data_IF_141073909185
#
_entry.id   IF_141073909185
#
_cell.length_a   1.000
_cell.length_b   1.000
_cell.length_c   1.000
_cell.angle_alpha   90.00
_cell.angle_beta   90.00
_cell.angle_gamma   90.00
#
_symmetry.space_group_name_H-M   'P 1'
#
loop_
_entity.id
_entity.type
_entity.pdbx_description
1 polymer ?
#
# COMPACT_ATOMS: atom_id res chain seq x y z
N UNK A 1 -37.35 -38.47 -14.58
CA UNK A 1 -37.31 -37.36 -14.12
C UNK A 1 -36.45 -37.20 -13.19
N UNK A 2 -35.44 -36.32 -12.78
CA UNK A 2 -35.47 -34.73 -13.37
C UNK A 2 -34.24 -34.34 -13.62
N UNK A 3 -34.23 -34.04 -14.66
CA UNK A 3 -33.32 -32.39 -15.37
C UNK A 3 -34.36 -32.01 -15.84
N UNK A 4 -34.31 -30.56 -14.67
CA UNK A 4 -35.04 -29.20 -15.09
C UNK A 4 -34.31 -28.23 -14.53
N UNK A 5 -34.29 -27.07 -15.25
CA UNK A 5 -33.88 -25.86 -15.38
C UNK A 5 -32.49 -25.44 -14.47
N UNK A 6 -31.49 -25.39 -15.29
CA UNK A 6 -30.80 -23.81 -14.99
C UNK A 6 -31.60 -23.20 -16.08
N UNK A 7 -31.85 -22.27 -16.17
CA UNK A 7 -33.01 -21.42 -16.94
C UNK A 7 -31.69 -20.43 -16.92
N UNK A 8 -30.60 -20.07 -17.61
CA UNK A 8 -29.98 -19.25 -18.07
C UNK A 8 -30.89 -17.69 -18.05
N UNK A 9 -30.17 -17.26 -16.43
CA UNK A 9 -30.69 -15.83 -16.54
C UNK A 9 -29.57 -14.41 -17.72
N UNK A 10 -29.54 -14.38 -19.22
CA UNK A 10 -29.32 -14.04 -19.37
C UNK A 10 -30.47 -12.90 -20.00
N UNK A 11 -30.83 -11.75 -18.72
CA UNK A 11 -31.79 -10.34 -19.04
C UNK A 11 -31.20 -9.65 -19.68
N UNK A 12 -31.90 -9.17 -21.12
CA UNK A 12 -31.23 -8.39 -22.43
C UNK A 12 -30.40 -6.99 -22.02
N UNK A 13 -29.32 -7.33 -22.97
CA UNK A 13 -28.46 -5.93 -22.50
C UNK A 13 -29.22 -4.36 -22.20
N UNK A 14 -29.25 -3.99 -21.26
CA UNK A 14 -29.86 -2.52 -21.37
C UNK A 14 -28.77 -1.89 -22.23
N UNK A 15 -29.54 -1.40 -23.62
CA UNK A 15 -28.82 -0.50 -23.66
C UNK A 15 -28.32 0.66 -23.14
N UNK A 16 -27.19 0.54 -22.72
CA UNK A 16 -26.89 2.02 -21.98
C UNK A 16 -26.16 3.10 -22.42
N UNK A 17 -26.96 3.95 -23.05
CA UNK A 17 -26.36 4.87 -23.62
C UNK A 17 -24.78 5.47 -23.57
N UNK A 18 -23.79 5.74 -24.26
CA UNK A 18 -22.29 6.47 -23.87
C UNK A 18 -22.64 8.05 -23.29
N UNK A 19 -24.07 8.66 -24.14
CA UNK A 19 -24.33 9.99 -23.50
C UNK A 19 -24.63 9.64 -21.89
N UNK A 20 -25.20 8.57 -21.29
CA UNK A 20 -25.57 8.24 -19.88
C UNK A 20 -24.39 8.63 -19.29
N UNK A 21 -23.27 7.75 -19.56
CA UNK A 21 -21.97 7.42 -18.49
C UNK A 21 -21.06 8.95 -18.13
N UNK A 22 -21.42 9.72 -19.22
CA UNK A 22 -20.39 10.60 -19.42
C UNK A 22 -20.62 11.83 -18.10
N UNK A 23 -21.86 11.57 -17.48
CA UNK A 23 -22.15 12.69 -16.09
C UNK A 23 -21.71 11.74 -14.56
N UNK A 24 -20.81 11.96 -14.04
CA UNK A 24 -20.27 11.49 -13.00
C UNK A 24 -21.26 10.87 -12.30
N UNK A 25 -22.78 11.63 -11.56
CA UNK A 25 -23.41 11.44 -10.61
C UNK A 25 -23.91 10.28 -11.33
N UNK A 26 -24.33 10.13 -12.60
CA UNK A 26 -25.37 8.91 -13.43
C UNK A 26 -24.71 7.91 -13.19
N UNK A 27 -23.17 7.61 -13.02
CA UNK A 27 -22.38 6.26 -12.97
C UNK A 27 -22.62 5.74 -11.73
N UNK A 28 -22.29 6.90 -10.13
CA UNK A 28 -22.12 6.59 -9.47
C UNK A 28 -23.88 5.95 -8.63
N UNK A 29 -24.76 6.52 -9.45
CA UNK A 29 -25.91 6.16 -8.96
C UNK A 29 -26.53 4.64 -9.74
N UNK A 30 -26.04 4.52 -10.82
CA UNK A 30 -26.36 3.23 -11.45
C UNK A 30 -24.97 1.92 -10.69
N UNK A 31 -23.59 2.49 -10.43
CA UNK A 31 -23.42 1.66 -9.54
C UNK A 31 -23.83 1.33 -8.29
N UNK A 32 -24.26 2.28 -7.37
CA UNK A 32 -24.99 2.01 -6.13
C UNK A 32 -26.03 1.12 -6.13
N UNK A 33 -26.78 1.20 -7.29
CA UNK A 33 -27.91 0.71 -8.03
C UNK A 33 -27.71 -1.17 -7.62
N UNK A 34 -26.64 -1.38 -8.57
CA UNK A 34 -25.93 -2.77 -8.66
C UNK A 34 -25.42 -3.41 -7.80
N UNK A 35 -24.50 -2.43 -7.39
CA UNK A 35 -24.27 -3.07 -5.49
C UNK A 35 -25.42 -3.32 -4.43
N UNK A 36 -26.55 -2.61 -4.61
CA UNK A 36 -27.66 -2.86 -3.58
C UNK A 36 -28.73 -4.23 -4.19
N UNK A 37 -28.57 -3.89 -5.32
CA UNK A 37 -28.88 -5.50 -6.06
C UNK A 37 -28.43 -6.27 -5.76
N UNK A 38 -27.37 -6.40 -5.75
CA UNK A 38 -26.60 -8.41 -5.04
C UNK A 38 -26.24 -8.25 -3.87
N UNK A 39 -26.11 -7.03 -2.96
CA UNK A 39 -26.32 -6.96 -1.76
C UNK A 39 -27.36 -7.85 -1.14
N UNK A 40 -29.16 -7.52 -1.70
CA UNK A 40 -30.24 -7.31 -1.44
C UNK A 40 -29.84 -8.83 -2.05
N UNK A 41 -29.50 -9.57 -3.07
CA UNK A 41 -29.49 -11.13 -3.50
C UNK A 41 -28.70 -12.13 -2.54
N UNK A 42 -27.58 -11.88 -1.96
CA UNK A 42 -26.66 -12.32 -1.49
C UNK A 42 -25.56 -13.14 -2.23
N UNK A 43 -25.61 -12.94 -3.64
CA UNK A 43 -24.71 -13.16 -4.31
C UNK A 43 -22.88 -13.31 -3.87
N UNK A 44 -22.49 -13.99 -3.81
CA UNK A 44 -21.09 -14.07 -3.23
C UNK A 44 -19.96 -13.22 -3.93
N UNK A 45 -19.16 -12.83 -3.60
CA UNK A 45 -18.03 -12.45 -4.28
C UNK A 45 -17.19 -13.29 -5.02
N UNK A 46 -16.80 -12.95 -5.65
CA UNK A 46 -15.47 -13.96 -6.18
C UNK A 46 -14.19 -13.88 -5.83
N UNK A 47 -13.20 -14.56 -5.35
CA UNK A 47 -12.08 -14.56 -4.70
C UNK A 47 -11.18 -13.73 -5.45
N UNK A 48 -10.77 -12.39 -5.13
CA UNK A 48 -10.11 -11.75 -5.65
C UNK A 48 -8.70 -10.64 -5.04
N UNK A 49 -8.84 -10.86 -4.06
CA UNK A 49 -7.33 -10.14 -3.43
C UNK A 49 -6.45 -10.78 -2.72
N UNK A 50 -6.86 -12.21 -2.32
CA UNK A 50 -5.49 -12.79 -1.32
C UNK A 50 -5.79 -14.46 -1.19
N UNK A 51 -5.12 -15.21 -1.85
CA UNK A 51 -5.82 -16.62 -2.02
C UNK A 51 -5.20 -17.36 -3.00
N UNK A 52 -5.50 -18.33 -3.16
CA UNK A 52 -4.90 -19.54 -4.40
C UNK A 52 -5.24 -18.90 -5.96
N UNK A 53 -5.97 -18.07 -6.11
CA UNK A 53 -6.29 -17.49 -7.04
C UNK A 53 -5.23 -16.54 -7.78
N UNK A 54 -4.88 -15.93 -6.68
CA UNK A 54 -3.66 -14.73 -7.35
C UNK A 54 -3.02 -14.92 -7.24
N UNK A 55 -2.09 -14.34 -8.40
CA UNK A 55 -0.50 -14.33 -8.26
C UNK A 55 -0.08 -12.89 -7.98
N UNK A 56 1.18 -13.12 -6.97
CA UNK A 56 1.94 -11.83 -6.83
C UNK A 56 2.79 -11.87 -7.65
N UNK A 57 3.01 -10.38 -8.38
CA UNK A 57 3.68 -9.87 -9.07
C UNK A 57 4.50 -8.58 -8.75
N UNK A 58 5.57 -8.57 -8.83
CA UNK A 58 6.73 -7.42 -7.83
C UNK A 58 5.82 -6.56 -8.10
N UNK A 59 5.63 -5.96 -9.08
CA UNK A 59 4.49 -4.59 -8.85
C UNK A 59 3.68 -4.61 -8.10
N UNK A 60 2.74 -5.60 -7.46
CA UNK A 60 1.85 -5.46 -6.80
C UNK A 60 2.38 -5.62 -5.49
N UNK A 61 3.69 -5.98 -4.63
CA UNK A 61 4.48 -6.52 -3.47
C UNK A 61 4.83 -4.80 -3.33
N UNK A 62 5.83 -3.89 -4.12
CA UNK A 62 6.02 -2.98 -4.06
C UNK A 62 5.10 -1.65 -3.79
N UNK A 63 4.20 -2.07 -4.29
CA UNK A 63 2.69 -1.02 -4.36
C UNK A 63 2.27 -0.83 -2.73
N UNK A 64 2.21 -2.68 -2.27
CA UNK A 64 1.92 -2.58 -1.22
C UNK A 64 2.83 -2.67 0.06
N UNK A 65 4.10 -2.68 -0.10
CA UNK A 65 5.36 -2.21 0.56
C UNK A 65 4.92 -0.91 0.72
N UNK A 66 5.18 -0.07 -0.42
CA UNK A 66 5.15 1.71 -0.22
C UNK A 66 3.99 2.32 0.60
N UNK A 67 2.80 1.52 0.39
CA UNK A 67 1.89 1.71 1.70
C UNK A 67 2.24 1.59 3.11
N UNK A 68 2.46 0.41 3.26
CA UNK A 68 3.28 0.28 4.33
C UNK A 68 3.84 0.87 5.10
N UNK A 69 4.82 1.09 4.36
CA UNK A 69 6.38 1.76 4.80
C UNK A 69 5.71 3.79 4.75
N UNK A 70 5.16 4.19 4.21
CA UNK A 70 4.56 5.39 4.27
C UNK A 70 3.68 5.29 5.48
N UNK A 71 2.55 4.74 5.78
CA UNK A 71 2.01 4.70 7.17
C UNK A 71 2.93 4.46 8.50
N UNK A 72 3.71 3.22 8.41
CA UNK A 72 4.63 2.91 9.38
C UNK A 72 5.18 4.22 9.70
N UNK A 73 5.80 4.70 8.58
CA UNK A 73 6.51 6.23 9.17
C UNK A 73 5.86 7.33 9.61
N UNK A 74 4.49 7.76 8.79
CA UNK A 74 3.79 8.34 8.98
C UNK A 74 2.95 8.27 10.72
N UNK A 75 2.60 7.51 11.02
CA UNK A 75 2.50 6.95 12.22
C UNK A 75 3.30 7.43 13.35
N UNK A 76 4.87 6.87 13.23
CA UNK A 76 5.88 7.42 13.84
C UNK A 76 6.09 9.11 14.26
N UNK A 77 6.00 9.62 12.75
CA UNK A 77 6.07 11.01 12.83
C UNK A 77 5.11 11.44 13.97
N UNK A 78 3.61 11.41 13.35
CA UNK A 78 2.68 11.49 14.05
C UNK A 78 2.77 11.35 15.46
N UNK A 79 2.92 10.33 15.80
CA UNK A 79 2.67 9.89 16.66
C UNK A 79 3.49 10.29 17.58
N UNK A 80 4.51 10.46 17.56
CA UNK A 80 5.72 11.31 17.78
C UNK A 80 5.61 12.89 18.77
N UNK A 81 5.15 13.56 17.93
CA UNK A 81 4.51 14.86 17.68
C UNK A 81 2.95 15.22 18.38
N UNK A 82 2.26 14.33 18.27
CA UNK A 82 0.74 14.27 19.24
C UNK A 82 1.76 13.92 20.62
N UNK A 83 2.57 12.88 20.60
CA UNK A 83 2.61 12.45 22.15
C UNK A 83 3.53 13.56 22.67
N UNK A 84 4.05 14.30 21.51
CA UNK A 84 4.95 15.57 22.52
C UNK A 84 3.73 16.39 23.28
N UNK A 85 2.80 17.11 22.32
CA UNK A 85 1.67 17.97 22.55
C UNK A 85 1.11 17.36 23.36
N UNK A 86 0.63 16.45 23.82
CA UNK A 86 -0.52 15.59 24.76
C UNK A 86 0.85 15.69 26.08
N UNK A 87 1.89 15.16 26.28
CA UNK A 87 2.74 15.41 27.47
C UNK A 87 3.17 16.54 28.20
N UNK A 88 2.89 17.67 27.46
CA UNK A 88 3.23 19.15 27.90
C UNK A 88 4.53 19.27 28.29
N UNK A 89 4.55 18.58 29.84
CA UNK A 89 5.82 18.96 30.62
C UNK A 89 7.52 18.20 30.17
N UNK A 90 6.83 17.16 28.73
CA UNK A 90 8.37 16.77 28.30
C UNK A 90 9.00 17.45 26.90
N UNK A 91 9.70 17.68 26.99
CA UNK A 91 10.53 18.23 25.44
C UNK A 91 10.87 16.88 24.63
N UNK A 92 10.57 16.99 22.93
CA UNK A 92 11.00 15.78 22.26
C UNK A 92 12.19 14.98 22.85
N UNK A 93 13.14 15.72 23.09
CA UNK A 93 14.25 15.21 23.69
C UNK A 93 14.52 13.78 24.73
N UNK A 94 13.21 14.75 25.67
CA UNK A 94 12.94 13.82 27.25
C UNK A 94 12.03 12.68 26.68
N UNK A 95 11.61 12.57 25.80
CA UNK A 95 10.87 11.62 25.16
C UNK A 95 11.45 10.32 24.61
N UNK A 96 12.46 11.35 23.39
CA UNK A 96 13.27 10.10 23.16
C UNK A 96 14.26 9.39 23.87
N UNK A 97 15.12 9.87 25.23
CA UNK A 97 15.53 9.62 26.13
C UNK A 97 14.61 8.50 26.79
N UNK A 98 13.56 8.70 27.14
CA UNK A 98 12.30 7.95 27.56
C UNK A 98 12.35 7.01 26.82
N UNK A 99 12.78 6.55 25.79
CA UNK A 99 12.34 5.74 24.43
C UNK A 99 13.79 4.89 24.78
N UNK A 100 15.03 5.44 24.43
CA UNK A 100 16.00 4.89 24.65
C UNK A 100 16.30 3.85 26.06
N UNK A 101 15.91 5.05 26.84
CA UNK A 101 16.30 4.15 28.12
C UNK A 101 15.67 2.49 28.32
N UNK A 102 14.27 2.60 27.53
CA UNK A 102 13.97 1.65 27.68
C UNK A 102 14.33 0.52 26.51
N UNK A 103 15.05 0.47 25.39
CA UNK A 103 15.51 -0.60 24.55
C UNK A 103 16.63 -0.80 25.02
N UNK A 104 16.84 -2.28 24.83
CA UNK A 104 18.28 -2.62 24.87
C UNK A 104 19.28 -2.51 23.45
N UNK A 105 20.23 -2.80 24.09
CA UNK A 105 21.47 -1.95 22.33
C UNK A 105 20.91 -2.32 21.44
N UNK A 106 20.86 -3.60 21.62
CA UNK A 106 20.71 -4.73 20.12
C UNK A 106 19.32 -4.30 19.52
N UNK A 107 17.93 -4.34 20.48
CA UNK A 107 16.69 -3.63 20.01
C UNK A 107 16.65 -2.36 19.28
N UNK A 108 17.06 -1.49 20.09
CA UNK A 108 17.56 0.14 19.65
C UNK A 108 18.25 -0.63 18.46
N UNK A 109 19.42 -0.69 18.14
CA UNK A 109 20.13 -0.61 16.54
C UNK A 109 19.28 -1.35 15.74
N UNK A 110 18.26 -2.62 15.67
CA UNK A 110 17.64 -2.99 14.90
C UNK A 110 16.23 -2.29 14.34
N UNK A 111 16.06 -1.39 15.51
CA UNK A 111 14.32 -0.52 15.35
C UNK A 111 15.36 0.56 14.14
N UNK A 112 16.48 1.23 14.23
CA UNK A 112 16.90 2.34 13.57
C UNK A 112 17.40 1.62 12.60
N UNK A 113 17.79 0.35 12.08
CA UNK A 113 18.08 -0.15 10.34
C UNK A 113 16.50 -0.27 9.99
N UNK A 114 15.65 -0.91 11.16
CA UNK A 114 14.46 -0.97 9.80
C UNK A 114 13.46 0.66 9.61
N UNK A 115 13.83 1.36 10.56
CA UNK A 115 13.36 2.58 10.18
C UNK A 115 13.79 3.57 9.26
N UNK A 116 15.30 3.18 9.11
CA UNK A 116 16.21 3.96 7.72
C UNK A 116 15.74 3.65 6.55
N UNK A 117 15.60 1.67 6.55
CA UNK A 117 15.67 1.24 5.53
C UNK A 117 14.49 0.92 4.96
N UNK A 118 13.09 1.35 5.93
CA UNK A 118 11.36 1.57 5.44
C UNK A 118 11.58 3.06 4.89
N UNK A 119 12.09 4.29 5.11
CA UNK A 119 12.37 5.80 4.57
C UNK A 119 13.35 5.54 3.32
N UNK A 120 14.49 4.54 3.14
CA UNK A 120 15.11 4.57 2.11
C UNK A 120 14.21 4.27 0.52
N UNK A 121 13.56 2.88 1.29
CA UNK A 121 12.64 2.31 0.66
C UNK A 121 11.22 3.13 -0.42
N UNK A 122 10.94 3.85 0.77
CA UNK A 122 9.51 4.54 0.37
C UNK A 122 10.14 5.87 0.03
N UNK A 123 11.08 6.58 0.11
CA UNK A 123 11.65 7.65 -1.07
C UNK A 123 11.61 7.13 -1.99
N UNK A 124 12.41 6.15 -2.03
CA UNK A 124 12.80 5.84 -3.73
C UNK A 124 11.76 5.11 -4.43
N UNK A 125 10.68 4.87 -4.08
CA UNK A 125 9.74 4.11 -5.18
C UNK A 125 9.03 5.07 -4.78
N UNK A 126 8.69 6.20 -3.77
CA UNK A 126 7.90 7.46 -4.26
C UNK A 126 8.47 7.88 -5.23
N UNK A 127 9.94 8.37 -5.53
CA UNK A 127 10.39 8.80 -6.85
C UNK A 127 9.72 8.05 -8.00
N UNK A 128 10.13 7.16 -8.07
CA UNK A 128 9.40 5.84 -9.14
C UNK A 128 8.08 6.27 -9.46
N UNK A 129 6.98 6.68 -8.04
CA UNK A 129 5.68 7.00 -8.19
C UNK A 129 5.49 8.27 -8.69
N UNK A 130 6.46 8.95 -8.40
CA UNK A 130 5.84 10.92 -9.52
C UNK A 130 6.71 10.46 -10.93
N UNK A 131 7.55 9.57 -11.07
CA UNK A 131 7.71 9.30 -12.41
C UNK A 131 6.52 8.77 -13.33
N UNK A 132 5.77 8.15 -12.46
CA UNK A 132 4.78 7.63 -13.19
C UNK A 132 3.45 8.42 -13.52
N UNK A 133 3.31 9.90 -12.34
CA UNK A 133 2.25 10.62 -12.60
C UNK A 133 3.01 11.41 -13.39
N UNK A 134 3.67 11.91 -13.77
CA UNK A 134 4.47 12.68 -15.02
C UNK A 134 4.44 11.72 -16.42
N UNK A 135 3.91 10.56 -16.47
CA UNK A 135 4.21 9.78 -18.27
C UNK A 135 5.07 8.99 -18.35
N UNK A 136 6.07 8.78 -17.50
CA UNK A 136 7.05 8.25 -17.73
C UNK A 136 6.81 6.52 -17.20
N UNK A 137 7.43 5.70 -18.31
CA UNK A 137 8.00 4.56 -17.30
C UNK A 137 6.57 3.20 -17.56
N UNK A 138 5.51 3.41 -18.09
CA UNK A 138 4.66 2.48 -18.17
C UNK A 138 5.04 1.23 -19.07
N UNK A 139 5.93 1.34 -19.84
CA UNK A 139 6.16 -0.13 -20.49
C UNK A 139 6.03 -1.30 -19.79
N UNK A 140 5.85 -2.60 -19.89
CA UNK A 140 6.22 -3.38 -18.88
C UNK A 140 7.73 -3.65 -18.24
N UNK A 141 8.07 -3.57 -19.30
CA UNK A 141 9.94 -3.96 -18.96
C UNK A 141 10.86 -2.67 -18.33
N UNK A 142 9.96 -1.30 -18.39
CA UNK A 142 10.41 -0.47 -17.53
C UNK A 142 9.90 -0.60 -16.24
N UNK A 143 8.51 -1.04 -15.90
CA UNK A 143 7.78 -1.27 -15.05
C UNK A 143 8.34 -1.78 -13.75
N UNK A 144 8.77 -3.09 -14.48
CA UNK A 144 10.11 -4.47 -13.90
C UNK A 144 11.34 -3.88 -13.53
N UNK A 145 11.99 -2.98 -14.25
CA UNK A 145 13.31 -2.40 -14.46
C UNK A 145 13.54 -2.04 -13.63
N UNK A 146 12.34 -0.47 -13.26
CA UNK A 146 12.58 0.33 -12.27
C UNK A 146 12.18 0.01 -10.88
N UNK A 147 11.61 -1.53 -10.87
CA UNK A 147 11.10 -1.83 -9.82
C UNK A 147 12.84 -2.53 -8.64
N UNK A 148 13.26 -2.64 -10.05
CA UNK A 148 14.73 -4.15 -9.53
C UNK A 148 15.46 -2.71 -8.61
N UNK A 149 15.45 -1.39 -9.51
CA UNK A 149 16.12 -0.41 -9.21
C UNK A 149 16.18 0.38 -7.82
N UNK A 150 14.88 -0.11 -7.04
CA UNK A 150 13.95 0.68 -5.86
C UNK A 150 15.46 0.08 -5.25
N UNK A 151 14.94 -1.83 -5.48
CA UNK A 151 15.03 -2.84 -4.21
C UNK A 151 16.67 -2.85 -4.49
N UNK A 152 17.09 -2.63 -5.33
CA UNK A 152 18.56 -2.48 -5.17
C UNK A 152 19.15 -1.37 -4.71
N UNK A 153 18.87 -0.05 -4.57
CA UNK A 153 19.25 1.01 -4.22
C UNK A 153 18.71 1.00 -2.83
N UNK A 154 17.70 0.54 -2.27
CA UNK A 154 17.39 0.29 -0.83
C UNK A 154 18.37 -1.18 -0.27
N UNK A 155 18.84 -1.84 -0.82
CA UNK A 155 19.54 -3.02 -0.51
C UNK A 155 20.81 -2.54 -0.25
N UNK A 156 21.37 -1.24 -1.17
CA UNK A 156 23.08 -0.45 -0.52
C UNK A 156 22.29 -0.04 0.46
N UNK A 157 21.30 1.14 0.90
CA UNK A 157 20.97 1.25 1.57
C UNK A 157 21.46 0.24 3.41
N UNK A 158 20.82 -0.24 3.28
CA UNK A 158 20.84 -1.16 4.53
C UNK A 158 21.83 -2.32 4.20
N UNK A 159 22.93 -2.54 3.75
CA UNK A 159 23.90 -2.83 3.61
C UNK A 159 24.95 -1.85 4.29
N UNK A 160 24.91 -0.35 3.75
CA UNK A 160 25.77 0.45 4.55
C UNK A 160 25.19 0.63 6.27
N UNK A 161 23.97 0.55 6.66
CA UNK A 161 23.90 0.85 7.71
C UNK A 161 24.42 -0.81 8.97
N UNK A 162 23.82 -1.76 8.16
CA UNK A 162 24.24 -2.83 8.62
C UNK A 162 26.05 -2.40 8.84
N UNK A 163 26.81 -2.29 7.46
CA UNK A 163 28.28 -2.16 7.72
C UNK A 163 28.49 -1.36 9.76
N UNK A 164 28.55 0.20 9.22
CA UNK A 164 28.32 1.24 10.35
C UNK A 164 28.03 0.26 12.21
N UNK A 165 26.82 -1.05 12.14
CA UNK A 165 26.33 -1.74 13.04
C UNK A 165 28.07 -2.71 13.62
N UNK A 166 28.40 -3.10 12.49
CA UNK A 166 29.93 -4.04 12.66
C UNK A 166 30.75 -3.62 12.89
N UNK A 167 31.14 -2.04 12.76
CA UNK A 167 32.15 -1.41 13.08
C UNK A 167 32.28 -0.86 14.88
N UNK A 168 31.05 -1.14 15.43
CA UNK A 168 30.82 -0.41 16.51
C UNK A 168 31.36 -1.96 17.54
#
# INVERSE_FOLDING_TARGET
>A
MLVSRVSMICKSPQRISWTRIRNVMTFQREAAKFFQKHAKQGSPQSPYMLGLSYKFQITTVLSLSHRISGLGLGVLIYGLGITEILLREKNFEQILNSFNSKLSSFTGQMLKIFLGTALAFHTFNGVRHLLWDMGYGFTLPKVYLSGYIVLGLTAICLASMLSTLLAE
#
